data_IF_772893222959
#
_entry.id   IF_772893222959
#
_cell.length_a   1.000
_cell.length_b   1.000
_cell.length_c   1.000
_cell.angle_alpha   90.00
_cell.angle_beta   90.00
_cell.angle_gamma   90.00
#
_symmetry.space_group_name_H-M   'P 1'
#
loop_
_entity.id
_entity.type
_entity.pdbx_description
1 polymer ?
#
# COMPACT_ATOMS: atom_id res chain seq x y z
N UNK A 1 26.28 -18.71 -2.69
CA UNK A 1 24.44 -18.50 -3.04
C UNK A 1 24.13 -17.21 -2.42
N UNK A 2 24.03 -15.76 -2.94
CA UNK A 2 23.61 -14.74 -2.59
C UNK A 2 22.23 -14.09 -2.82
N UNK A 3 22.20 -13.39 -2.06
CA UNK A 3 20.65 -12.85 -1.79
C UNK A 3 20.77 -11.24 -1.54
N UNK A 4 19.93 -10.24 -2.30
CA UNK A 4 19.92 -9.03 -2.40
C UNK A 4 18.31 -8.61 -2.46
N UNK A 5 17.53 -8.96 -1.17
CA UNK A 5 16.16 -8.33 -1.13
C UNK A 5 15.83 -7.43 -0.25
N UNK A 6 14.79 -6.26 -0.21
CA UNK A 6 14.52 -5.39 1.00
C UNK A 6 12.99 -5.21 0.79
N UNK A 7 12.07 -5.59 1.69
CA UNK A 7 11.08 -5.27 1.81
C UNK A 7 10.68 -3.97 3.10
N UNK A 8 10.03 -2.77 2.81
CA UNK A 8 9.97 -2.14 3.02
C UNK A 8 8.25 -1.48 3.72
N UNK A 9 7.70 -1.73 5.08
CA UNK A 9 6.30 -0.81 4.84
C UNK A 9 6.60 1.01 5.70
N UNK A 10 6.21 1.44 5.35
CA UNK A 10 6.46 2.70 5.30
C UNK A 10 5.86 4.07 5.09
N UNK A 11 5.64 5.24 5.45
CA UNK A 11 5.13 6.46 4.98
C UNK A 11 6.07 7.33 4.50
N UNK A 12 6.02 7.68 3.38
CA UNK A 12 6.26 8.88 3.03
C UNK A 12 6.96 10.40 3.77
N UNK A 13 7.88 10.79 3.87
CA UNK A 13 8.38 11.91 4.36
C UNK A 13 8.27 13.19 3.54
N UNK A 14 8.45 13.29 2.08
CA UNK A 14 7.94 14.58 1.00
C UNK A 14 7.06 13.41 0.05
N UNK A 15 6.91 14.61 -0.76
CA UNK A 15 5.85 14.52 -1.87
C UNK A 15 7.17 13.56 -3.04
N UNK A 16 6.76 12.40 -3.58
CA UNK A 16 7.86 11.98 -4.71
C UNK A 16 8.43 12.84 -5.57
N UNK A 17 10.18 12.96 -5.67
CA UNK A 17 10.67 13.87 -7.10
C UNK A 17 10.62 12.65 -8.09
N UNK A 18 10.15 13.66 -9.33
CA UNK A 18 10.12 12.60 -10.71
C UNK A 18 10.79 13.48 -11.48
N UNK A 19 11.28 12.70 -12.17
CA UNK A 19 12.12 13.28 -13.68
C UNK A 19 12.47 12.59 -14.43
N UNK A 20 12.35 12.92 -15.58
CA UNK A 20 13.06 12.47 -17.12
C UNK A 20 14.18 12.36 -17.09
N UNK A 21 15.05 11.62 -18.23
CA UNK A 21 15.99 11.51 -17.93
C UNK A 21 16.59 11.37 -19.33
N UNK A 22 17.66 11.49 -20.22
CA UNK A 22 17.51 11.74 -21.43
C UNK A 22 17.25 10.64 -22.66
N UNK A 23 16.93 9.28 -22.05
CA UNK A 23 16.79 7.81 -22.49
C UNK A 23 14.97 8.03 -22.37
N UNK A 24 14.38 9.03 -22.11
CA UNK A 24 12.58 9.14 -22.35
C UNK A 24 12.07 8.73 -20.98
N UNK A 25 12.88 7.62 -20.17
CA UNK A 25 12.48 6.88 -19.20
C UNK A 25 12.48 7.73 -17.73
N UNK A 26 11.02 7.57 -17.07
CA UNK A 26 11.17 8.51 -15.71
C UNK A 26 11.75 7.86 -14.87
N UNK A 27 12.52 8.47 -13.93
CA UNK A 27 13.07 7.58 -12.46
C UNK A 27 12.45 8.94 -10.97
N UNK A 28 11.60 8.52 -10.41
CA UNK A 28 11.19 8.67 -9.57
C UNK A 28 12.09 8.34 -8.04
N UNK A 29 12.38 9.25 -7.22
CA UNK A 29 12.79 9.50 -6.02
C UNK A 29 11.82 9.45 -4.57
N UNK A 30 11.71 8.16 -3.78
CA UNK A 30 10.79 8.48 -2.77
C UNK A 30 11.76 8.29 -1.62
N UNK A 31 11.21 9.20 -0.53
CA UNK A 31 12.03 9.23 0.86
C UNK A 31 10.98 8.77 1.23
N UNK A 32 10.88 8.05 2.23
CA UNK A 32 9.86 7.42 3.19
C UNK A 32 10.53 6.94 4.35
N UNK A 33 10.17 6.82 5.52
CA UNK A 33 10.36 6.69 7.02
C UNK A 33 10.04 5.50 7.94
N UNK A 34 10.66 4.37 8.57
CA UNK A 34 10.04 3.28 9.15
C UNK A 34 10.41 3.74 10.43
N UNK A 35 9.24 3.27 11.50
CA UNK A 35 9.88 3.31 12.94
C UNK A 35 9.71 2.15 14.01
N UNK A 36 10.37 1.98 14.26
CA UNK A 36 10.85 0.98 15.64
C UNK A 36 10.17 1.24 17.11
N UNK A 37 9.42 0.92 17.55
CA UNK A 37 9.19 0.98 19.06
C UNK A 37 9.43 -0.46 20.13
N UNK A 38 10.29 0.19 21.30
CA UNK A 38 10.77 -0.89 21.64
C UNK A 38 10.65 -0.12 23.09
N UNK A 39 10.85 -1.36 24.24
CA UNK A 39 11.48 -0.89 26.02
C UNK A 39 12.79 -1.16 25.59
N UNK A 40 13.64 -0.53 26.75
CA UNK A 40 14.74 -0.68 27.50
C UNK A 40 14.67 -1.43 28.30
N UNK A 41 15.90 -2.03 28.82
CA UNK A 41 16.35 -2.97 29.99
C UNK A 41 15.74 -2.02 30.99
N UNK A 42 15.77 -1.05 31.47
CA UNK A 42 15.18 -0.17 32.56
C UNK A 42 13.20 -0.17 32.18
N UNK A 43 12.61 -0.81 31.09
CA UNK A 43 11.45 -0.71 30.85
C UNK A 43 10.31 0.44 30.47
N UNK A 44 11.39 1.75 30.14
CA UNK A 44 11.48 3.17 29.68
C UNK A 44 11.12 2.54 27.65
N UNK A 45 10.00 3.45 27.10
CA UNK A 45 9.79 3.11 25.70
C UNK A 45 10.46 3.84 24.97
N UNK A 46 11.38 3.49 24.24
CA UNK A 46 11.98 4.40 23.23
C UNK A 46 11.21 3.70 21.65
N UNK A 47 11.83 4.55 20.73
CA UNK A 47 11.69 5.08 19.44
C UNK A 47 13.04 5.66 18.89
N UNK A 48 12.56 4.87 17.88
CA UNK A 48 13.58 5.22 16.11
C UNK A 48 13.54 5.38 15.08
N UNK A 49 13.52 6.18 14.39
CA UNK A 49 12.88 6.51 12.93
C UNK A 49 13.67 6.27 11.61
N UNK A 50 13.98 4.96 10.94
CA UNK A 50 14.94 5.03 9.93
C UNK A 50 14.23 5.72 8.81
N UNK A 51 15.20 6.76 7.78
CA UNK A 51 14.82 7.02 6.53
C UNK A 51 15.84 6.45 5.44
N UNK A 52 14.58 5.83 4.56
CA UNK A 52 14.97 5.29 3.31
C UNK A 52 15.08 5.96 2.15
N UNK A 53 15.88 6.23 0.81
CA UNK A 53 15.71 6.47 -0.30
C UNK A 53 15.43 5.49 -1.22
N UNK A 54 14.45 5.42 -1.59
CA UNK A 54 14.00 4.36 -2.65
C UNK A 54 14.09 5.14 -4.32
N UNK A 55 14.60 4.22 -4.96
CA UNK A 55 14.43 4.72 -6.51
C UNK A 55 13.83 4.17 -7.65
N UNK A 56 12.63 4.30 -8.01
CA UNK A 56 11.92 3.71 -9.50
C UNK A 56 12.01 4.34 -10.48
N UNK A 57 11.92 3.16 -11.53
CA UNK A 57 12.11 3.74 -12.64
C UNK A 57 10.93 3.44 -13.20
N UNK A 58 10.82 4.00 -14.86
CA UNK A 58 9.65 3.50 -15.42
C UNK A 58 8.55 3.31 -15.05
N UNK A 59 7.51 2.68 -15.29
CA UNK A 59 5.96 2.28 -14.69
C UNK A 59 5.84 2.31 -13.38
N UNK A 60 6.72 1.96 -12.89
CA UNK A 60 6.72 2.34 -11.09
C UNK A 60 6.98 3.76 -10.37
N UNK A 61 8.13 4.28 -11.39
CA UNK A 61 7.97 6.11 -11.39
C UNK A 61 6.76 6.68 -11.51
N UNK A 62 6.28 6.46 -12.89
CA UNK A 62 4.58 6.88 -13.00
C UNK A 62 3.73 6.76 -12.22
N UNK A 63 3.71 5.40 -11.35
CA UNK A 63 2.55 5.15 -10.32
C UNK A 63 2.87 6.17 -9.01
N UNK A 64 4.23 6.03 -8.82
CA UNK A 64 4.94 7.06 -7.34
C UNK A 64 4.26 8.36 -7.78
N UNK A 65 4.98 8.76 -8.97
CA UNK A 65 4.96 10.26 -9.29
C UNK A 65 3.44 10.38 -9.04
N UNK A 66 2.25 9.82 -9.43
CA UNK A 66 1.07 10.11 -9.85
C UNK A 66 0.12 9.66 -8.46
N UNK A 67 0.09 8.85 -7.62
CA UNK A 67 -0.49 8.40 -6.61
C UNK A 67 0.26 8.35 -5.45
N UNK A 68 1.13 8.51 -5.35
CA UNK A 68 1.90 8.80 -3.76
C UNK A 68 2.01 10.32 -3.32
N UNK A 69 1.95 10.50 -1.91
CA UNK A 69 1.95 11.72 -1.73
C UNK A 69 2.57 11.52 0.21
N UNK A 70 3.20 12.92 0.34
CA UNK A 70 3.65 13.17 2.17
C UNK A 70 2.97 12.29 2.95
N UNK A 71 3.24 11.79 3.76
CA UNK A 71 2.41 11.08 4.80
C UNK A 71 1.67 9.73 4.00
N UNK A 72 1.45 9.25 3.20
CA UNK A 72 1.25 7.90 2.41
C UNK A 72 1.62 6.95 2.74
N UNK A 73 1.16 5.74 3.03
CA UNK A 73 1.54 4.57 3.25
C UNK A 73 2.03 3.70 2.10
N UNK A 74 2.94 3.44 2.24
CA UNK A 74 3.60 2.33 0.95
C UNK A 74 4.23 1.19 1.69
N UNK A 75 4.36 0.26 0.27
CA UNK A 75 4.98 -0.85 0.69
C UNK A 75 5.92 -0.96 -0.17
N UNK A 76 7.11 -1.12 -0.28
CA UNK A 76 7.88 -1.18 -1.06
C UNK A 76 9.02 -2.33 -0.93
N UNK A 77 8.93 -3.18 -2.27
CA UNK A 77 9.61 -4.74 -2.66
C UNK A 77 11.07 -4.18 -3.42
N UNK A 78 12.29 -4.60 -3.15
CA UNK A 78 13.56 -4.24 -4.22
C UNK A 78 15.14 -4.27 -3.35
N UNK A 79 16.02 -4.03 -3.91
CA UNK A 79 17.06 -4.36 -3.60
C UNK A 79 18.10 -3.27 -3.39
N UNK A 80 19.01 -3.47 -2.49
CA UNK A 80 20.07 -2.72 -2.08
C UNK A 80 21.23 -2.26 -3.43
N UNK A 81 21.28 -1.05 -3.53
CA UNK A 81 22.50 -0.30 -4.60
C UNK A 81 22.75 0.60 -3.73
N UNK A 82 24.19 0.32 -3.85
CA UNK A 82 25.28 1.61 -3.34
C UNK A 82 25.82 1.79 -4.85
N UNK A 83 25.92 3.28 -4.83
CA UNK A 83 26.89 4.05 -5.60
C UNK A 83 27.52 4.75 -5.51
N UNK A 84 28.80 5.54 -6.24
CA UNK A 84 29.76 6.23 -5.50
C UNK A 84 29.49 7.46 -6.76
N UNK A 85 30.26 8.31 -6.28
CA UNK A 85 31.18 9.19 -7.40
C UNK A 85 32.04 10.19 -6.11
N UNK A 86 32.77 10.72 -7.16
CA UNK A 86 34.14 11.49 -6.73
C UNK A 86 33.14 13.21 -6.56
N UNK A 87 33.40 13.74 -5.35
CA UNK A 87 32.72 14.88 -5.35
C UNK A 87 33.71 16.19 -5.68
N UNK A 88 33.73 17.75 -6.42
CA UNK A 88 34.62 18.38 -6.44
C UNK A 88 35.74 18.99 -5.90
N UNK A 89 36.19 18.48 -4.78
CA UNK A 89 36.90 18.42 -3.73
C UNK A 89 37.67 16.58 -3.64
N UNK A 90 37.71 16.59 -4.84
CA UNK A 90 38.70 14.58 -4.74
C UNK A 90 37.99 13.76 -3.76
N UNK A 91 37.11 14.02 -3.25
CA UNK A 91 36.56 12.80 -1.94
C UNK A 91 35.49 12.01 -2.84
N UNK A 92 35.91 10.40 -2.65
CA UNK A 92 35.02 9.45 -2.84
C UNK A 92 34.03 9.88 -2.00
N UNK A 93 32.56 10.11 -2.70
CA UNK A 93 31.13 9.80 -1.61
C UNK A 93 30.15 8.38 -2.32
N UNK A 94 29.87 7.94 -0.96
CA UNK A 94 29.15 6.43 -1.22
C UNK A 94 27.63 7.27 -0.22
N UNK A 95 26.91 6.44 -1.84
CA UNK A 95 25.33 6.45 -1.20
C UNK A 95 24.62 5.01 -1.14
N UNK A 96 24.19 4.56 -0.73
CA UNK A 96 23.26 3.12 -0.77
C UNK A 96 21.36 3.43 -0.65
N UNK A 97 21.13 3.17 -1.62
CA UNK A 97 19.87 3.40 -2.53
C UNK A 97 19.24 2.15 -2.22
N UNK A 98 18.02 2.25 -1.87
CA UNK A 98 16.62 1.04 -2.80
C UNK A 98 16.38 0.83 -4.00
N UNK A 99 16.78 0.42 -4.79
CA UNK A 99 15.91 0.15 -6.28
C UNK A 99 14.58 -1.06 -6.10
N UNK A 100 13.76 -0.06 -6.70
CA UNK A 100 12.41 -0.68 -6.46
C UNK A 100 11.89 -1.58 -7.50
N UNK A 101 11.70 -2.79 -6.79
CA UNK A 101 10.87 -3.85 -7.78
C UNK A 101 9.60 -4.20 -7.70
N UNK A 102 8.97 -3.62 -6.80
CA UNK A 102 7.58 -3.64 -6.69
C UNK A 102 7.16 -2.80 -5.82
N UNK A 103 5.90 -2.25 -6.11
CA UNK A 103 4.95 -1.25 -5.13
C UNK A 103 3.73 -1.00 -4.58
N UNK A 104 3.56 -0.86 -3.83
CA UNK A 104 1.65 -1.44 -3.30
C UNK A 104 1.46 -0.66 -2.32
N UNK A 105 0.39 0.59 -2.94
CA UNK A 105 -0.03 1.53 -2.12
C UNK A 105 -0.89 1.14 -1.02
N UNK A 106 -0.83 1.70 0.31
CA UNK A 106 -1.55 1.79 1.47
C UNK A 106 -2.79 2.43 1.28
N UNK A 107 -3.82 2.06 2.46
CA UNK A 107 -4.85 2.62 2.64
C UNK A 107 -4.20 4.18 2.93
N UNK A 108 -5.69 5.33 1.87
CA UNK A 108 -5.36 6.57 2.06
C UNK A 108 -5.21 6.95 3.57
N UNK A 109 -5.27 7.83 4.30
CA UNK A 109 -5.36 8.07 5.36
C UNK A 109 -7.14 8.93 5.20
N UNK A 110 -7.52 8.94 6.18
CA UNK A 110 -9.11 9.61 5.87
C UNK A 110 -9.50 10.62 6.29
N UNK A 111 -9.79 11.52 5.33
CA UNK A 111 -9.63 12.89 5.44
C UNK A 111 -9.00 13.47 4.23
N UNK A 112 -7.89 12.59 3.23
CA UNK A 112 -7.89 13.45 1.99
C UNK A 112 -9.05 13.29 1.26
N UNK A 113 -9.31 14.43 1.04
CA UNK A 113 -10.71 14.72 -0.06
C UNK A 113 -10.02 14.62 -1.51
N UNK A 114 -10.84 13.53 -1.92
CA UNK A 114 -10.37 12.64 -3.21
C UNK A 114 -11.27 14.07 -3.98
N UNK A 115 -10.45 15.13 -4.73
CA UNK A 115 -10.57 15.96 -5.79
C UNK A 115 -10.72 14.96 -7.07
N UNK A 116 -12.20 14.06 -6.77
CA UNK A 116 -12.35 13.60 -7.84
C UNK A 116 -13.02 14.59 -9.15
N UNK A 117 -12.15 15.09 -10.63
CA UNK A 117 -13.18 16.17 -11.70
C UNK A 117 -14.31 15.55 -11.75
N UNK A 118 -15.38 15.72 -10.96
CA UNK A 118 -16.93 15.88 -11.78
C UNK A 118 -16.37 16.57 -12.85
N UNK A 119 -16.79 15.39 -14.01
CA UNK A 119 -17.07 15.62 -14.67
C UNK A 119 -18.27 16.35 -15.60
N UNK A 120 -18.57 17.60 -15.80
CA UNK A 120 -20.00 18.40 -15.68
C UNK A 120 -20.81 17.53 -17.27
N UNK A 121 -21.35 16.68 -16.51
CA UNK A 121 -22.76 16.41 -17.09
C UNK A 121 -23.88 17.55 -17.11
N UNK A 122 -23.48 18.29 -18.04
CA UNK A 122 -24.74 19.03 -18.56
C UNK A 122 -25.95 18.59 -18.99
N UNK A 123 -26.65 18.61 -17.97
CA UNK A 123 -28.26 18.06 -17.76
C UNK A 123 -29.09 19.03 -18.64
N UNK A 124 -29.32 19.38 -20.31
CA UNK A 124 -30.58 19.77 -20.76
C UNK A 124 -31.83 19.54 -20.37
N UNK A 125 -32.06 20.30 -19.84
CA UNK A 125 -33.87 20.85 -19.78
C UNK A 125 -34.55 19.84 -18.90
N UNK A 126 -35.42 20.81 -18.31
CA UNK A 126 -37.27 20.66 -18.06
C UNK A 126 -38.13 19.84 -18.75
N UNK A 127 -38.70 19.01 -17.51
CA UNK A 127 -40.39 19.04 -18.23
C UNK A 127 -40.70 18.81 -16.23
N UNK A 128 -41.72 19.95 -16.06
CA UNK A 128 -42.63 20.38 -14.75
C UNK A 128 -43.86 19.48 -15.39
N UNK A 129 -44.16 18.30 -14.49
CA UNK A 129 -45.40 17.99 -14.60
C UNK A 129 -45.80 17.38 -12.75
N UNK A 130 -46.55 18.41 -12.66
CA UNK A 130 -47.41 18.34 -11.10
C UNK A 130 -47.83 16.45 -10.63
N UNK A 131 -47.92 17.20 -9.10
CA UNK A 131 -48.94 16.02 -8.21
C UNK A 131 -49.50 14.78 -8.46
N UNK A 132 -49.07 13.99 -7.67
CA UNK A 132 -49.39 12.43 -7.42
C UNK A 132 -48.78 12.03 -6.10
N UNK A 133 -49.98 12.09 -4.96
CA UNK A 133 -49.84 11.17 -3.66
C UNK A 133 -49.75 9.40 -3.35
N UNK A 134 -48.79 9.43 -3.85
CA UNK A 134 -48.53 7.48 -3.68
C UNK A 134 -47.87 7.43 -1.99
N UNK A 135 -48.56 6.73 -1.30
CA UNK A 135 -47.70 6.25 0.31
C UNK A 135 -46.97 5.47 -0.09
N UNK A 136 -46.08 5.73 1.09
CA UNK A 136 -44.66 5.05 1.19
C UNK A 136 -44.72 3.86 1.94
N UNK A 137 -44.92 2.37 1.43
CA UNK A 137 -45.29 1.12 2.15
C UNK A 137 -43.90 1.02 2.94
N UNK A 138 -43.94 0.73 4.13
CA UNK A 138 -42.67 0.11 4.77
C UNK A 138 -41.62 -0.64 4.55
N UNK A 139 -40.47 -0.67 3.97
CA UNK A 139 -39.94 -1.70 3.57
C UNK A 139 -39.25 -2.63 5.11
N UNK A 140 -39.83 -3.92 4.86
CA UNK A 140 -39.55 -4.65 6.12
C UNK A 140 -37.84 -4.68 6.03
N UNK A 141 -37.23 -4.70 7.17
CA UNK A 141 -35.57 -5.10 7.58
C UNK A 141 -35.76 -6.50 7.44
N UNK A 142 -34.60 -6.67 6.28
CA UNK A 142 -34.42 -7.97 5.97
C UNK A 142 -33.16 -8.25 7.33
N UNK A 143 -33.32 -9.50 7.91
CA UNK A 143 -32.96 -10.09 8.44
C UNK A 143 -31.18 -10.03 8.52
N UNK A 144 -30.40 -9.30 9.17
CA UNK A 144 -29.11 -9.70 9.20
C UNK A 144 -28.62 -10.59 9.75
N UNK A 145 -28.38 -11.85 10.05
CA UNK A 145 -28.08 -12.97 10.77
C UNK A 145 -27.44 -12.67 11.81
N UNK A 146 -27.62 -12.93 13.32
CA UNK A 146 -26.82 -12.97 14.34
C UNK A 146 -26.29 -13.86 14.85
N UNK A 147 -24.92 -13.98 14.33
CA UNK A 147 -24.46 -14.92 14.89
C UNK A 147 -24.46 -14.96 16.29
N UNK A 148 -25.07 -15.89 17.29
CA UNK A 148 -24.65 -15.64 18.55
C UNK A 148 -23.82 -16.74 19.24
N UNK A 149 -22.52 -16.05 19.95
CA UNK A 149 -21.36 -16.12 20.15
C UNK A 149 -21.19 -17.79 21.91
N UNK A 150 -22.45 -18.11 21.33
CA UNK A 150 -23.17 -19.04 22.81
C UNK A 150 -23.73 -20.24 21.82
N UNK A 151 -23.77 -20.40 20.91
CA UNK A 151 -24.29 -22.08 20.49
C UNK A 151 -22.95 -22.61 20.54
N UNK A 152 -23.37 -23.76 21.42
CA UNK A 152 -22.30 -25.12 21.43
C UNK A 152 -22.09 -25.62 19.82
N UNK A 153 -20.84 -25.35 19.22
CA UNK A 153 -20.53 -26.20 18.17
C UNK A 153 -20.64 -27.88 17.90
N UNK A 154 -21.96 -28.53 17.82
CA UNK A 154 -22.24 -29.53 17.45
C UNK A 154 -21.63 -30.36 16.24
N UNK A 155 -20.39 -29.90 15.78
CA UNK A 155 -19.85 -30.33 14.21
C UNK A 155 -19.70 -31.60 14.26
N UNK A 156 -20.98 -31.93 13.57
CA UNK A 156 -21.06 -33.55 12.64
C UNK A 156 -19.71 -33.40 11.45
N UNK A 157 -18.57 -33.15 12.19
CA UNK A 157 -17.36 -33.26 10.88
C UNK A 157 -17.88 -35.15 10.23
N UNK A 158 -18.12 -35.76 9.73
CA UNK A 158 -17.66 -37.34 9.21
C UNK A 158 -16.47 -37.12 8.90
N UNK A 159 -15.28 -37.69 9.72
CA UNK A 159 -13.96 -38.32 9.26
C UNK A 159 -13.83 -38.75 8.42
N UNK A 160 -13.85 -38.65 7.12
CA UNK A 160 -13.41 -39.50 5.67
C UNK A 160 -11.94 -39.58 5.95
N UNK A 161 -11.76 -40.71 6.87
CA UNK A 161 -10.44 -40.79 6.76
C UNK A 161 -9.92 -41.67 5.11
N UNK A 162 -8.82 -40.31 4.45
CA UNK A 162 -7.74 -40.46 3.68
C UNK A 162 -7.02 -41.36 4.01
N UNK A 163 -6.72 -42.53 3.67
CA UNK A 163 -5.86 -43.45 3.89
C UNK A 163 -4.60 -42.84 3.14
N UNK A 164 -4.00 -41.95 3.08
CA UNK A 164 -3.13 -41.06 2.43
C UNK A 164 -1.71 -42.78 2.40
N UNK A 165 -1.62 -43.57 0.62
CA UNK A 165 -0.91 -44.98 1.04
C UNK A 165 0.56 -44.24 0.62
N UNK A 166 1.81 -44.61 1.88
CA UNK A 166 2.91 -44.33 1.64
C UNK A 166 3.81 -44.35 0.31
N UNK A 167 3.08 -45.09 -0.83
CA UNK A 167 3.39 -45.27 -2.19
C UNK A 167 3.37 -43.95 -3.10
N UNK A 168 2.69 -42.81 -2.30
CA UNK A 168 1.91 -41.87 -3.23
C UNK A 168 3.16 -40.85 -2.90
N UNK A 169 4.15 -40.94 -2.66
CA UNK A 169 5.06 -39.68 -1.81
C UNK A 169 6.26 -39.93 -3.20
N UNK A 170 6.23 -38.59 -4.37
CA UNK A 170 7.24 -38.66 -4.74
C UNK A 170 8.83 -38.01 -4.44
N UNK A 171 9.94 -38.84 -4.08
CA UNK A 171 10.76 -38.85 -4.12
C UNK A 171 11.69 -39.17 -4.99
#
# INVERSE_FOLDING_TARGET
MNLNKVILIGRLTQDPDSRSIPSGQNVTTIRMATNRVWKDPSGQRKDATEYHTVIAWGRLADVAAKYLKKGGLVMIEGRLQTRNWTDQSGVKKYITEIIAEGLQLGPRPAGAQSESPMADIKNPSTHSINSGQASRAPVKDADIPIIDENEPMNAGVEEDEMKIKEEDLPF
#
